data_IF_468130275101
#
_entry.id   IF_468130275101
#
_cell.length_a   1.000
_cell.length_b   1.000
_cell.length_c   1.000
_cell.angle_alpha   90.00
_cell.angle_beta   90.00
_cell.angle_gamma   90.00
#
_symmetry.space_group_name_H-M   'P 1'
#
loop_
_entity.id
_entity.type
_entity.pdbx_description
1 polymer ?
#
# COMPACT_ATOMS: atom_id res chain seq x y z
N UNK A 1 19.97 -23.02 -25.22
CA UNK A 1 20.09 -21.45 -26.34
C UNK A 1 18.93 -20.95 -25.81
N UNK A 2 19.70 -19.45 -25.29
CA UNK A 2 18.32 -18.64 -24.82
C UNK A 2 17.78 -18.00 -25.94
N UNK A 3 16.46 -18.35 -26.03
CA UNK A 3 15.38 -17.57 -26.58
C UNK A 3 15.64 -16.23 -26.45
N UNK A 4 15.41 -15.35 -28.27
CA UNK A 4 15.45 -14.17 -28.16
C UNK A 4 13.85 -13.90 -27.87
N UNK A 5 13.83 -13.19 -26.91
CA UNK A 5 12.18 -12.54 -26.12
C UNK A 5 12.13 -11.22 -26.86
N UNK A 6 11.27 -10.78 -27.85
CA UNK A 6 11.42 -9.55 -28.19
C UNK A 6 10.29 -8.68 -27.65
N UNK A 7 9.31 -9.81 -26.67
CA UNK A 7 8.35 -9.42 -25.57
C UNK A 7 8.67 -8.06 -24.76
N UNK A 8 10.01 -8.04 -24.31
CA UNK A 8 10.78 -7.75 -23.47
C UNK A 8 11.20 -6.47 -24.12
N UNK A 9 11.38 -5.92 -25.03
CA UNK A 9 12.05 -4.89 -26.08
C UNK A 9 10.49 -4.03 -25.72
N UNK A 10 9.33 -4.78 -26.16
CA UNK A 10 8.41 -3.82 -26.66
C UNK A 10 7.71 -3.42 -25.09
N UNK A 11 7.89 -4.12 -23.97
CA UNK A 11 7.54 -3.97 -22.61
C UNK A 11 8.19 -2.85 -21.87
N UNK A 12 7.48 -1.61 -21.97
CA UNK A 12 8.08 -0.13 -21.87
C UNK A 12 8.57 0.36 -22.22
N UNK A 13 8.01 0.61 -24.01
CA UNK A 13 8.66 1.05 -25.06
C UNK A 13 7.16 2.59 -25.15
N UNK A 14 6.29 2.43 -24.73
CA UNK A 14 5.18 3.42 -24.40
C UNK A 14 4.35 3.14 -26.10
N UNK A 15 4.31 2.60 -26.61
CA UNK A 15 3.93 2.60 -28.40
C UNK A 15 5.03 2.98 -29.12
N UNK A 16 5.77 2.95 -28.77
CA UNK A 16 7.08 4.17 -29.30
C UNK A 16 7.83 2.97 -30.55
N UNK A 17 7.36 1.72 -30.43
CA UNK A 17 8.89 1.25 -31.55
C UNK A 17 7.70 -0.13 -32.36
N UNK A 18 6.34 -0.14 -31.69
CA UNK A 18 6.05 -0.81 -32.39
C UNK A 18 4.17 -0.55 -32.27
N UNK A 19 3.59 -1.13 -33.53
CA UNK A 19 1.77 -1.25 -33.15
C UNK A 19 1.66 -2.62 -32.82
N UNK A 20 1.11 -2.70 -31.71
CA UNK A 20 0.52 -3.98 -31.25
C UNK A 20 -1.27 -4.29 -31.89
N UNK A 21 -1.23 -4.64 -32.41
CA UNK A 21 -2.40 -5.41 -33.17
C UNK A 21 -3.30 -6.57 -32.47
N UNK A 22 -2.63 -7.50 -31.32
CA UNK A 22 -2.74 -8.44 -30.67
C UNK A 22 -1.91 -8.41 -30.00
N UNK A 23 -2.02 -9.29 -28.14
CA UNK A 23 -1.43 -9.69 -27.51
C UNK A 23 -1.89 -10.62 -26.23
N UNK A 24 -1.24 -12.32 -26.07
CA UNK A 24 -1.74 -12.64 -24.62
C UNK A 24 -1.05 -12.16 -23.83
N UNK A 25 -2.13 -12.64 -22.70
CA UNK A 25 -1.48 -12.12 -21.35
C UNK A 25 -1.73 -12.94 -20.17
N UNK A 26 -1.04 -13.18 -19.41
CA UNK A 26 -1.36 -14.04 -18.35
C UNK A 26 -1.60 -13.09 -17.62
N UNK A 27 -2.97 -13.95 -16.73
CA UNK A 27 -4.22 -13.06 -16.00
C UNK A 27 -3.84 -13.24 -14.51
N UNK A 28 -3.89 -12.22 -13.62
CA UNK A 28 -4.00 -13.11 -11.83
C UNK A 28 -5.50 -12.85 -11.39
N UNK A 29 -5.85 -13.70 -10.94
CA UNK A 29 -7.18 -13.90 -10.33
C UNK A 29 -7.67 -12.83 -9.21
N UNK A 30 -8.58 -11.93 -9.41
CA UNK A 30 -8.99 -10.83 -8.16
C UNK A 30 -8.98 -11.32 -6.93
N UNK A 31 -8.62 -11.23 -5.91
CA UNK A 31 -9.14 -11.46 -4.54
C UNK A 31 -10.40 -11.25 -3.97
N UNK A 32 -11.23 -11.94 -3.53
CA UNK A 32 -12.41 -11.57 -3.35
C UNK A 32 -12.90 -10.92 -1.80
N UNK A 33 -11.43 -10.42 -1.29
CA UNK A 33 -12.01 -9.77 -0.06
C UNK A 33 -10.54 -9.26 -0.62
N UNK A 34 -10.52 -7.54 -0.16
CA UNK A 34 -9.47 -6.21 0.12
C UNK A 34 -9.90 -5.94 1.70
N UNK A 35 -8.92 -5.64 2.56
CA UNK A 35 -8.86 -4.54 3.97
C UNK A 35 -7.35 -3.89 3.72
N UNK A 36 -8.09 -2.72 4.11
CA UNK A 36 -6.64 -1.45 4.01
C UNK A 36 -6.92 -1.47 5.16
N UNK A 37 -5.50 -1.08 5.62
CA UNK A 37 -5.22 -0.46 7.10
C UNK A 37 -4.25 0.87 7.21
N UNK A 38 -4.76 2.00 7.82
CA UNK A 38 -4.05 3.02 7.30
C UNK A 38 -3.14 3.33 8.89
N UNK A 39 -1.79 3.58 8.89
CA UNK A 39 -1.06 3.38 10.05
C UNK A 39 -0.50 5.53 9.84
N UNK A 40 -0.88 5.92 10.68
CA UNK A 40 -0.74 7.09 10.42
C UNK A 40 0.60 7.70 11.61
N UNK A 41 1.51 8.82 11.08
CA UNK A 41 2.91 8.78 11.92
C UNK A 41 2.51 10.54 11.94
N UNK A 42 3.38 11.00 13.07
CA UNK A 42 4.18 12.32 13.15
C UNK A 42 5.51 12.79 12.65
N UNK A 43 5.63 11.28 12.09
CA UNK A 43 6.98 11.26 11.31
C UNK A 43 7.38 10.49 10.55
N UNK A 44 7.76 11.20 9.03
CA UNK A 44 8.15 9.79 8.21
C UNK A 44 9.63 8.98 8.58
N UNK A 45 10.19 9.39 9.07
CA UNK A 45 11.31 8.41 9.64
C UNK A 45 11.06 7.24 10.20
N UNK A 46 9.40 7.49 11.08
CA UNK A 46 8.57 6.61 12.17
C UNK A 46 8.02 5.15 11.15
N UNK A 47 7.15 6.09 10.14
CA UNK A 47 6.65 5.51 9.15
C UNK A 47 7.60 4.37 7.75
N UNK A 48 9.03 4.50 7.69
CA UNK A 48 9.78 4.10 7.22
C UNK A 48 9.95 3.23 7.93
N UNK A 49 10.59 3.32 9.51
CA UNK A 49 10.97 2.36 10.12
C UNK A 49 10.27 1.01 10.46
N UNK A 50 8.54 1.37 10.92
CA UNK A 50 7.65 0.34 10.84
C UNK A 50 7.13 -0.39 9.59
N UNK A 51 7.83 -0.09 8.35
CA UNK A 51 7.16 -0.48 6.97
C UNK A 51 7.70 -2.18 6.82
N UNK A 52 9.13 -2.58 7.20
CA UNK A 52 9.44 -3.92 7.39
C UNK A 52 8.13 -5.09 8.82
N UNK A 53 8.10 -4.30 10.07
CA UNK A 53 7.15 -4.74 10.30
C UNK A 53 5.39 -5.44 10.07
N UNK A 54 5.41 -4.47 9.06
CA UNK A 54 3.73 -4.67 8.38
C UNK A 54 4.29 -5.64 7.24
N UNK A 55 5.37 -5.86 6.40
CA UNK A 55 5.34 -6.88 5.36
C UNK A 55 5.33 -8.34 6.55
N UNK A 56 6.17 -8.42 8.05
CA UNK A 56 6.05 -9.39 8.43
C UNK A 56 4.84 -9.83 8.83
N UNK A 57 3.96 -9.22 8.88
CA UNK A 57 2.36 -9.22 8.92
C UNK A 57 1.75 -10.20 7.94
N UNK A 58 2.48 -10.44 6.89
CA UNK A 58 1.81 -10.67 5.97
C UNK A 58 1.13 -9.73 5.29
N UNK A 59 1.42 -8.82 4.90
CA UNK A 59 0.72 -7.70 3.87
C UNK A 59 0.78 -7.86 2.12
N UNK A 60 -0.25 -8.17 1.69
CA UNK A 60 0.27 -8.18 0.03
C UNK A 60 0.91 -6.42 -0.53
N UNK A 61 0.44 -5.76 0.07
CA UNK A 61 1.34 -4.48 -0.53
C UNK A 61 1.10 -3.60 1.35
N UNK A 62 2.88 -2.73 0.64
CA UNK A 62 2.24 -1.54 2.15
C UNK A 62 3.59 -0.47 1.17
N UNK A 63 2.33 0.64 0.85
CA UNK A 63 2.63 1.97 0.59
C UNK A 63 3.45 2.84 1.66
N UNK A 64 4.56 3.49 1.51
CA UNK A 64 4.56 4.34 2.50
C UNK A 64 4.53 6.25 1.92
N UNK A 65 3.77 6.80 2.50
CA UNK A 65 3.68 8.13 1.78
C UNK A 65 4.19 9.32 2.66
N UNK A 66 4.97 9.92 2.33
CA UNK A 66 5.21 11.14 3.25
C UNK A 66 4.11 12.33 2.98
N UNK A 67 3.95 13.39 3.87
CA UNK A 67 3.47 14.67 4.07
C UNK A 67 3.20 15.41 2.56
N UNK A 68 4.56 15.28 1.66
CA UNK A 68 4.71 15.89 0.79
C UNK A 68 3.69 15.78 -0.48
N UNK A 69 3.63 14.73 -0.59
CA UNK A 69 3.01 13.67 -1.92
C UNK A 69 1.48 13.68 -1.29
N UNK A 70 1.44 13.52 0.16
CA UNK A 70 -0.09 13.31 0.49
C UNK A 70 -0.99 15.00 0.33
N UNK A 71 0.37 15.85 0.60
CA UNK A 71 -0.47 17.29 0.74
C UNK A 71 -0.60 18.05 -1.55
N UNK A 72 0.17 17.19 -1.86
CA UNK A 72 -0.34 17.56 -2.95
C UNK A 72 -0.85 16.57 -3.82
N UNK A 73 -1.40 15.66 -3.56
CA UNK A 73 -2.47 14.89 -4.00
C UNK A 73 -4.15 15.30 -3.03
N UNK A 74 -4.04 16.24 -2.16
CA UNK A 74 -4.93 17.40 -1.59
C UNK A 74 -5.79 18.02 -2.46
N UNK A 75 -4.89 18.59 -3.07
CA UNK A 75 -4.90 19.42 -4.42
C UNK A 75 -5.67 18.79 -5.48
N UNK A 76 -4.98 17.64 -6.11
CA UNK A 76 -5.86 17.09 -6.77
C UNK A 76 -7.39 16.63 -7.14
N UNK A 77 -8.12 16.41 -8.16
CA UNK A 77 -8.97 15.55 -8.30
C UNK A 77 -9.44 14.30 -7.49
N UNK A 78 -8.37 13.78 -8.09
CA UNK A 78 -8.63 12.29 -7.52
C UNK A 78 -8.85 12.56 -5.79
N UNK A 79 -8.21 13.44 -5.23
CA UNK A 79 -8.64 13.17 -3.32
C UNK A 79 -10.30 13.24 -2.92
N UNK A 80 -10.61 13.72 -3.94
CA UNK A 80 -12.27 13.43 -3.61
C UNK A 80 -12.82 12.28 -3.35
N UNK A 81 -12.37 11.49 -4.39
CA UNK A 81 -12.55 9.75 -3.95
C UNK A 81 -11.71 9.16 -3.36
N UNK A 82 -10.61 9.53 -2.48
CA UNK A 82 -9.77 8.99 -1.47
C UNK A 82 -10.08 9.30 -0.13
N UNK A 83 -10.61 10.43 0.28
CA UNK A 83 -10.48 11.73 1.12
C UNK A 83 -11.11 10.45 2.76
N UNK A 84 -12.19 9.86 2.19
CA UNK A 84 -12.81 8.83 3.27
C UNK A 84 -12.04 7.87 3.62
N UNK A 85 -11.06 7.41 3.07
CA UNK A 85 -10.17 6.60 3.50
C UNK A 85 -8.80 7.23 4.02
N UNK A 86 -8.37 8.56 4.07
CA UNK A 86 -7.43 9.30 4.34
C UNK A 86 -7.73 10.12 5.36
N UNK A 87 -8.46 9.81 6.81
CA UNK A 87 -8.95 10.99 7.98
C UNK A 87 -7.97 12.02 8.39
N UNK A 88 -7.77 13.20 8.75
CA UNK A 88 -6.88 13.68 9.66
C UNK A 88 -6.94 13.10 10.98
N UNK A 89 -6.10 13.39 11.98
CA UNK A 89 -6.27 12.73 13.09
C UNK A 89 -6.34 14.31 13.99
N UNK A 90 -7.27 14.28 14.71
CA UNK A 90 -7.27 15.94 15.74
C UNK A 90 -6.35 15.90 16.50
N UNK A 91 -5.92 17.27 16.02
CA UNK A 91 -4.88 17.69 17.06
C UNK A 91 -3.54 17.33 16.89
N UNK A 92 -3.66 16.35 15.60
CA UNK A 92 -1.93 16.01 15.17
C UNK A 92 -1.88 16.22 13.54
N UNK A 93 -0.41 16.51 13.67
CA UNK A 93 -0.02 16.52 11.99
C UNK A 93 0.05 15.36 11.87
N UNK A 94 -0.43 14.77 10.69
CA UNK A 94 0.40 13.69 9.83
C UNK A 94 1.28 13.68 9.06
N UNK A 95 2.87 13.61 9.35
CA UNK A 95 3.92 13.24 8.58
C UNK A 95 3.60 12.49 7.87
N UNK A 96 3.99 11.17 7.90
CA UNK A 96 3.64 10.00 7.34
C UNK A 96 2.71 9.02 7.61
N UNK A 97 2.36 8.12 6.46
CA UNK A 97 1.49 7.69 6.34
C UNK A 97 1.87 5.93 5.59
N UNK A 98 1.43 4.69 6.44
CA UNK A 98 1.97 3.33 5.79
C UNK A 98 0.25 2.84 5.35
N UNK A 99 -0.19 2.66 4.27
CA UNK A 99 -1.16 2.45 3.47
C UNK A 99 -0.89 0.54 3.59
N UNK A 100 -1.28 -0.45 4.31
CA UNK A 100 -1.52 -1.52 4.88
C UNK A 100 -2.32 -2.70 4.11
N UNK A 101 -2.42 -2.94 2.72
CA UNK A 101 -3.30 -4.05 1.98
C UNK A 101 -3.32 -5.47 2.40
N UNK A 102 -4.35 -5.74 2.41
CA UNK A 102 -4.23 -7.53 3.01
C UNK A 102 -5.64 -8.32 2.19
N UNK A 103 -5.57 -8.87 1.05
CA UNK A 103 -6.06 -9.56 0.11
C UNK A 103 -6.10 -11.49 0.38
N UNK A 104 -7.23 -11.62 -0.50
CA UNK A 104 -7.49 -13.15 -0.62
C UNK A 104 -8.37 -13.57 -0.46
N UNK A 105 -9.29 -14.83 -0.32
CA UNK A 105 -10.16 -15.32 -0.76
C UNK A 105 -11.36 -16.10 0.78
N UNK A 106 -10.58 -15.58 1.83
CA UNK A 106 -11.39 -16.13 2.72
C UNK A 106 -11.55 -15.09 3.92
N UNK A 107 -12.59 -14.48 3.84
CA UNK A 107 -12.92 -13.07 4.68
C UNK A 107 -11.62 -13.49 5.44
N UNK A 108 -12.37 -14.29 6.78
CA UNK A 108 -12.04 -14.76 8.32
C UNK A 108 -10.54 -14.54 8.13
N UNK A 109 -9.92 -15.15 7.34
CA UNK A 109 -8.18 -14.99 7.64
C UNK A 109 -7.52 -13.96 7.50
N UNK A 110 -8.82 -12.88 6.63
CA UNK A 110 -7.97 -11.52 6.07
C UNK A 110 -8.27 -10.90 7.45
N UNK A 111 -9.41 -10.70 7.93
CA UNK A 111 -10.07 -9.96 9.37
C UNK A 111 -9.34 -10.27 10.31
N UNK A 112 -9.03 -11.89 10.76
CA UNK A 112 -7.97 -12.17 11.79
C UNK A 112 -6.19 -11.46 11.34
N UNK A 113 -5.75 -11.44 10.67
CA UNK A 113 -4.80 -10.59 9.83
C UNK A 113 -4.55 -9.22 10.07
N UNK A 114 -5.37 -8.53 9.87
CA UNK A 114 -5.60 -7.21 10.49
C UNK A 114 -5.85 -7.12 11.64
N UNK A 115 -6.67 -8.09 12.42
CA UNK A 115 -6.79 -8.02 14.09
C UNK A 115 -5.06 -8.12 14.13
N UNK A 116 -4.43 -9.30 13.91
CA UNK A 116 -3.55 -9.45 14.80
C UNK A 116 -2.09 -8.04 14.21
N UNK A 117 -2.15 -7.51 13.28
CA UNK A 117 -1.89 -6.36 12.92
C UNK A 117 -2.04 -4.95 14.11
N UNK A 118 -3.24 -4.71 14.13
CA UNK A 118 -3.53 -3.58 14.77
C UNK A 118 -3.52 -3.90 16.42
N UNK A 119 -2.91 -5.19 17.17
CA UNK A 119 -2.95 -5.10 18.50
C UNK A 119 -1.53 -5.48 18.41
N UNK A 120 -0.47 -5.89 17.71
CA UNK A 120 0.84 -5.32 17.86
C UNK A 120 1.35 -4.13 17.46
N UNK A 121 0.56 -3.15 16.84
CA UNK A 121 0.57 -1.73 16.85
C UNK A 121 0.28 -1.31 17.81
N UNK A 122 -0.88 -1.42 18.58
CA UNK A 122 -1.39 -1.20 19.85
C UNK A 122 -0.48 -1.39 21.11
N UNK A 123 -0.01 -2.56 21.28
CA UNK A 123 1.56 -3.03 22.26
C UNK A 123 2.57 -2.25 21.74
N UNK A 124 3.34 -1.99 20.38
CA UNK A 124 4.16 -1.07 19.87
C UNK A 124 4.20 0.44 20.50
N UNK A 125 2.45 0.96 20.34
CA UNK A 125 2.44 2.26 20.74
C UNK A 125 2.70 2.44 22.32
N UNK A 126 1.95 1.35 23.22
CA UNK A 126 2.02 1.23 24.13
C UNK A 126 3.00 1.32 25.40
N UNK A 127 4.36 0.27 24.56
CA UNK A 127 5.58 0.55 24.77
C UNK A 127 6.63 1.95 24.77
N UNK A 128 6.34 2.37 23.93
CA UNK A 128 7.16 3.72 23.21
C UNK A 128 6.70 4.92 24.49
N UNK A 129 4.96 4.78 25.01
CA UNK A 129 4.51 5.52 25.87
C UNK A 129 5.29 5.47 26.90
N UNK A 130 5.77 4.50 27.63
CA UNK A 130 6.04 4.35 28.98
C UNK A 130 7.38 4.02 29.34
N UNK A 131 8.61 4.63 28.27
CA UNK A 131 10.05 4.64 27.83
C UNK A 131 10.48 6.15 28.25
#
# INVERSE_FOLDING_TARGET
MSEFDLTRILTGSEGTLAFITESRLDITRLPKVRRLVNVKYDSFDSALRNAPFMVEAKALSVETVDSKVLNLSREDIVWHSVSELITDVPDKEMLGLNIVEFAGDDAALIDQQVTTLCQRLDELMAASEAG
#
